data_IF_891477441794
#
_entry.id   IF_891477441794
#
_cell.length_a   1.000
_cell.length_b   1.000
_cell.length_c   1.000
_cell.angle_alpha   90.00
_cell.angle_beta   90.00
_cell.angle_gamma   90.00
#
_symmetry.space_group_name_H-M   'P 1'
#
loop_
_entity.id
_entity.type
_entity.pdbx_description
1 polymer ?
#
# COMPACT_ATOMS: atom_id res chain seq x y z
N UNK A 1 15.98 -28.24 -9.76
CA UNK A 1 14.83 -27.28 -9.75
C UNK A 1 15.64 -25.93 -9.67
N UNK A 2 16.22 -25.35 -10.49
CA UNK A 2 16.45 -24.17 -11.00
C UNK A 2 15.78 -23.14 -10.52
N UNK A 3 15.66 -22.26 -9.37
CA UNK A 3 14.53 -21.48 -8.61
C UNK A 3 15.60 -20.57 -9.32
N UNK A 4 14.10 -19.46 -10.29
CA UNK A 4 14.32 -18.53 -11.07
C UNK A 4 15.01 -16.94 -10.44
N UNK A 5 16.40 -17.15 -10.45
CA UNK A 5 17.22 -16.08 -9.97
C UNK A 5 16.65 -14.65 -9.74
N UNK A 6 15.74 -14.57 -10.21
CA UNK A 6 14.72 -12.72 -11.09
C UNK A 6 14.34 -12.00 -9.48
N UNK A 7 13.87 -12.90 -8.53
CA UNK A 7 13.16 -12.94 -7.26
C UNK A 7 13.67 -12.37 -6.83
N UNK A 8 15.04 -13.28 -6.32
CA UNK A 8 15.82 -12.61 -5.34
C UNK A 8 16.78 -11.20 -5.66
N UNK A 9 16.57 -10.80 -7.02
CA UNK A 9 17.54 -10.07 -7.03
C UNK A 9 16.08 -8.55 -6.82
N UNK A 10 15.08 -8.73 -6.96
CA UNK A 10 13.96 -7.99 -6.93
C UNK A 10 13.48 -7.18 -5.50
N UNK A 11 14.63 -7.87 -4.44
CA UNK A 11 14.35 -7.13 -3.02
C UNK A 11 13.60 -6.52 -2.58
N UNK A 12 12.53 -6.98 -3.01
CA UNK A 12 10.66 -6.94 -2.92
C UNK A 12 10.48 -6.73 -0.86
N UNK A 13 10.42 -5.47 -0.84
CA UNK A 13 9.50 -5.17 0.60
C UNK A 13 8.37 -4.93 0.50
N UNK A 14 7.58 -5.75 1.49
CA UNK A 14 6.19 -5.60 1.85
C UNK A 14 6.25 -4.56 2.91
N UNK A 15 4.95 -3.93 2.63
CA UNK A 15 4.77 -2.38 3.07
C UNK A 15 3.30 -2.35 3.71
N UNK A 16 3.03 -2.57 4.37
CA UNK A 16 1.67 -2.98 5.51
C UNK A 16 1.83 -1.57 6.05
N UNK A 17 0.54 -0.58 5.77
CA UNK A 17 0.00 0.28 6.26
C UNK A 17 -1.34 0.86 7.10
N UNK A 18 -1.61 1.52 8.20
CA UNK A 18 -3.15 1.81 8.85
C UNK A 18 -3.34 3.19 9.11
N UNK A 19 -4.12 3.49 8.33
CA UNK A 19 -4.32 5.56 9.14
C UNK A 19 -5.46 5.16 9.37
N UNK A 20 -5.87 6.12 10.73
CA UNK A 20 -7.03 6.30 11.22
C UNK A 20 -7.47 8.26 11.48
N UNK A 21 -8.89 8.47 10.79
CA UNK A 21 -8.41 9.76 10.92
C UNK A 21 -9.72 10.15 11.91
N UNK A 22 -10.00 10.71 12.84
CA UNK A 22 -11.04 11.26 13.56
C UNK A 22 -11.26 12.75 13.42
N UNK A 23 -12.64 13.23 12.55
CA UNK A 23 -12.90 14.77 12.69
C UNK A 23 -14.26 14.83 12.98
N UNK A 24 -14.69 15.98 13.28
CA UNK A 24 -16.37 16.12 13.56
C UNK A 24 -16.90 16.06 12.59
N UNK A 25 -16.57 17.05 11.05
CA UNK A 25 -17.31 17.16 9.99
C UNK A 25 -17.11 15.59 9.04
N UNK A 26 -16.02 14.86 9.42
CA UNK A 26 -15.46 13.60 8.93
C UNK A 26 -15.63 12.65 10.00
N UNK A 27 -16.95 12.10 10.74
CA UNK A 27 -16.40 11.31 11.56
C UNK A 27 -15.73 9.58 10.93
N UNK A 28 -15.35 9.15 11.76
CA UNK A 28 -14.33 7.85 11.65
C UNK A 28 -14.17 7.57 9.72
N UNK A 29 -12.62 8.03 10.06
CA UNK A 29 -12.03 7.63 8.18
C UNK A 29 -11.03 6.33 9.17
N UNK A 30 -11.18 5.45 8.31
CA UNK A 30 -10.00 4.40 8.33
C UNK A 30 -9.57 3.78 6.76
N UNK A 31 -7.70 3.73 6.58
CA UNK A 31 -7.56 3.66 5.64
C UNK A 31 -6.45 2.21 5.73
N UNK A 32 -6.53 0.76 5.04
CA UNK A 32 -5.45 0.27 4.94
C UNK A 32 -4.84 0.30 3.72
N UNK A 33 -3.51 0.09 3.66
CA UNK A 33 -2.49 0.19 2.87
C UNK A 33 -1.83 -1.03 2.90
N UNK A 34 -1.74 -1.73 1.23
CA UNK A 34 -0.73 -3.15 1.62
C UNK A 34 0.02 -3.02 0.03
N UNK A 35 1.22 -3.04 0.28
CA UNK A 35 2.00 -2.56 -0.65
C UNK A 35 3.40 -3.57 -0.79
N UNK A 36 3.79 -2.87 -1.72
CA UNK A 36 5.61 -3.69 -2.60
C UNK A 36 6.51 -2.54 -2.85
N UNK A 37 7.14 -2.13 -1.96
CA UNK A 37 8.63 -1.27 -2.20
C UNK A 37 9.58 -1.94 -2.60
N UNK A 38 10.16 -1.05 -3.31
CA UNK A 38 12.02 -1.44 -3.87
C UNK A 38 11.36 -2.44 -4.46
N UNK A 39 10.41 -2.15 -5.74
CA UNK A 39 10.87 -3.02 -7.51
C UNK A 39 11.73 -2.19 -8.10
N UNK A 40 12.88 -3.22 -8.27
CA UNK A 40 13.81 -2.45 -9.17
C UNK A 40 14.53 -1.56 -7.88
N UNK A 41 14.27 -1.32 -7.16
CA UNK A 41 15.57 -0.35 -6.13
C UNK A 41 14.29 1.03 -5.90
N UNK A 42 13.61 1.65 -7.08
CA UNK A 42 12.66 2.62 -7.81
C UNK A 42 11.74 2.57 -7.58
N UNK A 43 10.67 1.84 -7.69
CA UNK A 43 9.48 1.61 -7.93
C UNK A 43 8.76 0.94 -6.45
N UNK A 44 7.57 1.62 -6.35
CA UNK A 44 6.74 1.18 -5.03
C UNK A 44 5.27 1.12 -5.54
N UNK A 45 3.85 0.17 -5.28
CA UNK A 45 3.01 -0.13 -5.75
C UNK A 45 2.24 -0.43 -4.52
N UNK A 46 1.46 -0.10 -4.25
CA UNK A 46 0.51 0.16 -3.33
C UNK A 46 -0.58 -0.15 -3.29
N UNK A 47 -1.54 -1.00 -2.75
CA UNK A 47 -3.15 -0.88 -3.04
C UNK A 47 -3.37 -0.30 -1.26
N UNK A 48 -4.99 0.37 -1.69
CA UNK A 48 -5.00 1.15 -0.91
C UNK A 48 -6.88 1.28 -0.20
N UNK A 49 -7.07 0.91 0.30
CA UNK A 49 -8.91 0.76 1.12
C UNK A 49 -8.89 1.89 1.98
N UNK A 50 -10.06 2.84 2.07
CA UNK A 50 -10.66 3.35 3.19
C UNK A 50 -12.07 3.14 3.04
N UNK A 51 -12.17 3.39 4.45
CA UNK A 51 -14.04 3.76 5.02
C UNK A 51 -13.94 4.88 5.67
N UNK A 52 -15.12 5.14 6.20
CA UNK A 52 -15.74 6.09 6.61
C UNK A 52 -16.65 5.62 7.21
N UNK A 53 -17.29 6.10 8.46
CA UNK A 53 -18.10 5.66 9.14
C UNK A 53 -18.85 4.29 9.15
N UNK A 54 -17.75 2.82 8.86
CA UNK A 54 -17.78 1.81 8.15
C UNK A 54 -17.99 1.30 7.39
N UNK A 55 -18.40 2.73 6.60
CA UNK A 55 -18.72 2.78 4.88
C UNK A 55 -17.75 2.11 4.10
N UNK A 56 -17.50 1.69 3.22
CA UNK A 56 -16.45 1.42 1.97
C UNK A 56 -16.30 3.14 1.44
N UNK A 57 -15.37 3.94 1.15
CA UNK A 57 -15.51 5.17 0.43
C UNK A 57 -14.64 5.03 -0.82
N UNK A 58 -13.22 4.05 -0.56
CA UNK A 58 -12.87 4.37 -2.00
C UNK A 58 -11.67 2.70 -1.70
N UNK A 59 -10.98 2.84 -2.90
CA UNK A 59 -9.95 2.00 -3.14
C UNK A 59 -9.46 2.39 -4.33
N UNK A 60 -7.81 1.85 -4.10
CA UNK A 60 -6.63 2.59 -5.77
C UNK A 60 -5.48 2.02 -5.40
N UNK A 61 -4.70 2.14 -6.52
CA UNK A 61 -3.71 1.80 -6.83
C UNK A 61 -2.63 2.81 -6.60
N UNK A 62 -1.92 3.06 -5.75
CA UNK A 62 -0.76 4.05 -5.85
C UNK A 62 0.67 3.82 -6.36
N UNK A 63 0.65 4.11 -7.10
CA UNK A 63 2.68 3.92 -7.69
C UNK A 63 3.34 5.27 -7.29
N UNK A 64 4.46 4.64 -6.90
CA UNK A 64 5.44 5.73 -5.81
C UNK A 64 6.46 5.45 -7.13
N UNK A 65 7.64 6.53 -6.79
CA UNK A 65 9.27 6.09 -7.34
C UNK A 65 9.80 6.96 -6.41
N UNK A 66 10.74 5.62 -5.50
CA UNK A 66 11.66 5.80 -4.30
C UNK A 66 13.28 6.46 -5.39
N UNK A 67 13.48 7.76 -5.15
CA UNK A 67 14.61 8.02 -5.32
C UNK A 67 15.51 8.50 -4.19
#
# INVERSE_FOLDING_TARGET
MKAIPLVRKLRLREVIGLNYLYTPDLSHYLEGIVGLANIFKIIRVDYVRSYGQGRFLQQGLRVGIDF
#
